data_IF_514246513406
#
_entry.id   IF_514246513406
#
_cell.length_a   1.000
_cell.length_b   1.000
_cell.length_c   1.000
_cell.angle_alpha   90.00
_cell.angle_beta   90.00
_cell.angle_gamma   90.00
#
_symmetry.space_group_name_H-M   'P 1'
#
loop_
_entity.id
_entity.type
_entity.pdbx_description
1 polymer ?
#
# COMPACT_ATOMS: atom_id res chain seq x y z
N UNK A 1 14.13 -56.16 48.04
CA UNK A 1 13.43 -56.67 47.01
C UNK A 1 12.38 -55.61 46.88
N UNK A 2 11.53 -54.99 47.64
CA UNK A 2 10.39 -54.22 47.52
C UNK A 2 10.99 -53.00 47.01
N UNK A 3 12.39 -52.28 47.33
CA UNK A 3 12.62 -51.04 46.84
C UNK A 3 13.25 -51.45 45.31
N UNK A 4 13.48 -52.54 44.65
CA UNK A 4 13.98 -53.26 42.93
C UNK A 4 12.51 -53.24 42.28
N UNK A 5 11.32 -53.88 43.51
CA UNK A 5 10.01 -53.90 42.52
C UNK A 5 9.62 -52.44 42.51
N UNK A 6 9.39 -51.27 43.63
CA UNK A 6 9.31 -50.33 43.04
C UNK A 6 10.17 -49.42 41.76
N UNK A 7 11.17 -49.46 41.63
CA UNK A 7 12.25 -48.96 40.59
C UNK A 7 12.29 -49.42 39.43
N UNK A 8 11.76 -50.98 39.47
CA UNK A 8 11.51 -51.45 38.09
C UNK A 8 10.20 -50.97 37.53
N UNK A 9 8.90 -50.71 38.61
CA UNK A 9 8.04 -50.39 38.01
C UNK A 9 7.89 -48.81 37.92
N UNK A 10 8.97 -47.96 38.41
CA UNK A 10 9.02 -46.67 38.01
C UNK A 10 9.80 -46.62 36.80
N UNK A 11 11.00 -47.17 36.41
CA UNK A 11 11.24 -47.21 35.18
C UNK A 11 10.43 -47.74 33.85
N UNK A 12 9.45 -48.63 34.49
CA UNK A 12 8.53 -49.11 33.56
C UNK A 12 7.33 -47.92 32.97
N UNK A 13 7.01 -47.23 33.70
CA UNK A 13 6.24 -46.11 34.41
C UNK A 13 7.02 -45.46 33.67
N UNK A 14 8.17 -44.98 33.40
CA UNK A 14 8.32 -43.56 32.21
C UNK A 14 9.21 -44.10 31.15
N UNK A 15 9.44 -45.41 30.38
CA UNK A 15 9.36 -46.23 29.67
C UNK A 15 8.34 -46.28 28.79
N UNK A 16 6.91 -46.43 29.39
CA UNK A 16 5.69 -45.90 28.74
C UNK A 16 4.94 -44.85 28.46
N UNK A 17 5.80 -43.90 29.36
CA UNK A 17 5.50 -42.28 28.58
C UNK A 17 6.48 -41.97 27.10
N UNK A 18 7.20 -42.80 26.33
CA UNK A 18 8.23 -42.40 25.81
C UNK A 18 7.32 -42.73 24.44
N UNK A 19 6.40 -43.46 24.86
CA UNK A 19 5.84 -44.28 23.15
C UNK A 19 4.25 -43.56 23.00
N UNK A 20 4.07 -42.57 23.00
CA UNK A 20 2.74 -41.64 22.53
C UNK A 20 3.12 -40.76 21.27
N UNK A 21 4.03 -41.19 20.32
CA UNK A 21 3.78 -40.31 19.53
C UNK A 21 2.35 -39.60 18.45
N UNK A 22 1.62 -38.67 19.11
CA UNK A 22 0.89 -38.15 18.47
C UNK A 22 0.54 -38.70 17.28
N UNK A 23 -0.98 -38.54 17.01
CA UNK A 23 -1.40 -39.33 15.88
C UNK A 23 -1.41 -38.68 14.50
N UNK A 24 -0.84 -37.13 15.05
CA UNK A 24 -0.41 -36.25 14.07
C UNK A 24 0.75 -36.40 13.41
N UNK A 25 1.57 -36.69 14.34
CA UNK A 25 3.54 -37.37 14.43
C UNK A 25 3.30 -38.75 13.95
N UNK A 26 2.40 -39.64 13.86
CA UNK A 26 2.73 -40.66 13.20
C UNK A 26 2.06 -40.45 11.82
N UNK A 27 1.06 -39.87 11.41
CA UNK A 27 0.60 -39.52 10.20
C UNK A 27 1.64 -38.75 9.37
N UNK A 28 2.40 -37.40 9.74
CA UNK A 28 3.57 -36.93 9.31
C UNK A 28 4.78 -37.64 9.07
N UNK A 29 5.15 -38.67 9.28
CA UNK A 29 6.14 -39.90 9.16
C UNK A 29 5.78 -40.46 8.70
N UNK A 30 4.40 -40.71 8.37
CA UNK A 30 3.89 -41.98 7.45
C UNK A 30 4.40 -42.14 5.86
N UNK A 31 4.59 -43.32 4.90
CA UNK A 31 4.66 -43.28 3.81
C UNK A 31 3.51 -43.51 3.10
N UNK A 32 2.49 -43.64 3.77
CA UNK A 32 0.87 -43.83 3.06
C UNK A 32 0.71 -42.33 3.01
N UNK A 33 0.38 -42.56 1.21
CA UNK A 33 0.15 -41.15 0.56
C UNK A 33 -1.34 -41.03 0.59
N UNK A 34 -2.27 -42.06 0.75
CA UNK A 34 -3.40 -41.86 0.86
C UNK A 34 -3.93 -41.43 2.23
N UNK A 35 -3.58 -42.21 3.25
CA UNK A 35 -3.65 -41.46 4.78
C UNK A 35 -3.38 -40.19 4.70
N UNK A 36 -2.05 -39.61 3.97
CA UNK A 36 -1.75 -38.67 4.32
C UNK A 36 -2.53 -37.31 3.72
N UNK A 37 -2.56 -37.86 2.57
CA UNK A 37 -3.69 -36.51 1.69
C UNK A 37 -4.63 -36.51 2.26
N UNK A 38 -5.31 -37.80 2.59
CA UNK A 38 -7.09 -37.40 3.51
C UNK A 38 -6.56 -36.43 4.37
N UNK A 39 -5.85 -37.22 5.42
CA UNK A 39 -5.87 -36.29 6.97
C UNK A 39 -5.25 -34.82 6.56
N UNK A 40 -4.41 -34.29 5.59
CA UNK A 40 -3.75 -32.88 4.91
C UNK A 40 -5.27 -31.85 4.59
N UNK A 41 -6.08 -32.18 4.10
CA UNK A 41 -7.45 -31.70 3.85
C UNK A 41 -7.98 -31.36 5.00
N UNK A 42 -8.15 -32.58 5.84
CA UNK A 42 -9.09 -32.83 7.43
C UNK A 42 -8.27 -31.49 8.10
N UNK A 43 -7.67 -31.36 7.79
CA UNK A 43 -6.56 -30.27 9.05
C UNK A 43 -6.64 -29.11 8.29
N UNK A 44 -6.73 -28.62 7.23
CA UNK A 44 -7.12 -27.93 6.47
C UNK A 44 -8.55 -26.91 6.50
N UNK A 45 -9.27 -28.32 6.46
CA UNK A 45 -11.12 -27.91 6.70
C UNK A 45 -10.78 -27.35 8.08
N UNK A 46 -10.33 -28.04 8.96
CA UNK A 46 -10.31 -27.80 10.21
C UNK A 46 -9.89 -26.17 10.95
N UNK A 47 -8.99 -25.26 9.85
CA UNK A 47 -8.76 -24.45 9.59
C UNK A 47 -7.18 -24.17 10.68
N UNK A 48 -6.61 -25.73 10.87
CA UNK A 48 -5.35 -26.46 11.52
C UNK A 48 -4.07 -26.18 10.10
N UNK A 49 -4.18 -24.83 9.43
CA UNK A 49 -3.34 -24.43 8.62
C UNK A 49 -1.93 -25.18 8.85
N UNK A 50 -0.96 -24.44 9.61
CA UNK A 50 0.76 -25.05 10.22
C UNK A 50 0.57 -26.60 10.10
N UNK A 51 -0.46 -27.69 10.36
CA UNK A 51 -0.52 -29.26 10.17
C UNK A 51 -0.57 -29.01 9.12
N UNK A 52 -1.52 -28.66 8.47
CA UNK A 52 -1.99 -29.14 6.80
C UNK A 52 -0.57 -28.62 6.01
N UNK A 53 -0.21 -27.30 6.12
CA UNK A 53 1.10 -26.94 5.17
C UNK A 53 1.96 -28.29 5.57
N UNK A 54 2.80 -28.47 6.86
CA UNK A 54 3.68 -29.59 7.15
C UNK A 54 3.28 -30.77 6.50
N UNK A 55 2.24 -31.20 6.33
CA UNK A 55 1.49 -32.38 5.37
C UNK A 55 1.97 -32.52 4.06
N UNK A 56 0.99 -31.26 3.58
CA UNK A 56 1.71 -31.23 2.20
C UNK A 56 2.83 -30.87 1.78
N UNK A 57 3.26 -30.43 2.49
CA UNK A 57 5.06 -30.47 2.07
C UNK A 57 5.32 -31.52 2.45
N UNK A 58 5.40 -32.74 2.97
CA UNK A 58 5.66 -33.95 3.10
C UNK A 58 5.34 -34.31 1.97
N UNK A 59 3.93 -34.64 1.70
CA UNK A 59 3.16 -35.11 0.54
C UNK A 59 4.11 -34.93 -0.82
N UNK A 60 3.99 -33.71 -1.15
CA UNK A 60 4.68 -32.95 -2.40
C UNK A 60 5.96 -34.06 -2.81
N UNK A 61 6.71 -34.13 -2.11
CA UNK A 61 7.56 -35.56 -2.27
C UNK A 61 6.92 -36.58 -3.09
N UNK A 62 5.91 -37.13 -2.14
CA UNK A 62 5.34 -38.68 -2.29
C UNK A 62 4.31 -38.72 -3.53
N UNK A 63 3.67 -37.10 -4.16
CA UNK A 63 2.97 -37.41 -4.85
C UNK A 63 3.42 -36.03 -6.39
N UNK A 64 4.75 -35.94 -6.10
CA UNK A 64 5.23 -35.55 -7.66
C UNK A 64 5.86 -36.24 -8.64
N UNK A 65 5.02 -35.54 -9.46
CA UNK A 65 4.50 -36.35 -10.98
C UNK A 65 3.75 -37.19 -11.58
N UNK A 66 2.75 -37.25 -9.92
CA UNK A 66 0.95 -37.31 -10.37
C UNK A 66 0.39 -37.10 -10.50
N UNK A 67 -0.86 -37.23 -10.91
CA UNK A 67 -2.10 -36.50 -10.72
C UNK A 67 -2.41 -35.66 -9.91
N UNK A 68 -1.91 -36.09 -8.45
CA UNK A 68 -2.11 -35.14 -7.75
C UNK A 68 -1.19 -34.34 -7.59
N UNK A 69 -0.35 -33.97 -7.84
CA UNK A 69 1.14 -33.25 -7.80
C UNK A 69 0.66 -31.58 -7.67
N UNK A 70 -0.29 -31.11 -8.80
CA UNK A 70 -0.96 -29.96 -8.41
C UNK A 70 -1.68 -29.51 -7.60
N UNK A 71 -2.44 -30.36 -7.06
CA UNK A 71 -3.41 -30.54 -6.17
C UNK A 71 -2.16 -29.95 -4.53
N UNK A 72 -1.77 -31.09 -4.55
CA UNK A 72 -1.15 -31.03 -2.93
C UNK A 72 -0.09 -29.48 -3.12
N UNK A 73 0.58 -29.29 -4.18
CA UNK A 73 1.30 -28.23 -3.97
C UNK A 73 1.14 -26.71 -3.94
N UNK A 74 -0.52 -26.68 -4.64
CA UNK A 74 -1.68 -25.69 -4.64
C UNK A 74 -2.07 -25.38 -3.52
N UNK A 75 -2.63 -26.66 -2.53
CA UNK A 75 -3.22 -26.75 -0.82
C UNK A 75 -1.92 -26.81 0.14
N UNK A 76 -0.55 -26.80 -0.45
CA UNK A 76 0.47 -26.68 0.56
C UNK A 76 0.74 -25.00 0.40
N UNK A 77 0.84 -24.19 -0.92
CA UNK A 77 0.88 -22.73 -0.95
C UNK A 77 -0.30 -22.14 -0.16
N UNK A 78 -1.30 -22.61 -0.55
CA UNK A 78 -3.02 -22.25 0.32
C UNK A 78 -2.87 -22.16 1.84
N UNK A 79 -2.50 -23.42 2.45
CA UNK A 79 -2.02 -23.70 3.78
C UNK A 79 -1.12 -22.61 4.40
N UNK A 80 0.00 -22.84 3.70
CA UNK A 80 0.86 -21.37 4.19
C UNK A 80 0.10 -20.26 4.44
N UNK A 81 -0.28 -19.77 3.41
CA UNK A 81 -1.16 -18.52 3.11
C UNK A 81 -2.09 -18.02 3.83
N UNK A 82 -3.03 -19.19 4.36
CA UNK A 82 -4.28 -18.91 5.14
C UNK A 82 -3.47 -18.55 7.09
N UNK A 83 -2.39 -19.70 6.95
CA UNK A 83 -1.45 -19.46 8.35
C UNK A 83 -1.09 -17.85 8.61
N UNK A 84 -1.03 -17.10 7.58
CA UNK A 84 -0.26 -15.76 7.45
C UNK A 84 1.20 -16.09 7.21
N UNK A 85 2.09 -16.76 6.81
CA UNK A 85 3.13 -17.21 6.25
C UNK A 85 3.48 -16.69 4.85
N UNK A 86 2.98 -15.82 4.53
CA UNK A 86 2.70 -15.11 3.41
C UNK A 86 4.38 -15.01 2.35
N UNK A 87 5.60 -14.87 3.26
CA UNK A 87 6.70 -15.64 2.56
C UNK A 87 7.10 -16.75 2.16
N UNK A 88 6.73 -17.52 2.94
CA UNK A 88 6.42 -19.03 2.49
C UNK A 88 5.59 -19.35 1.24
N UNK A 89 4.14 -19.01 1.37
CA UNK A 89 3.31 -19.27 0.46
C UNK A 89 4.02 -18.46 -0.87
N UNK A 90 4.09 -17.07 -0.95
CA UNK A 90 4.77 -16.36 -2.11
C UNK A 90 5.43 -17.58 -2.81
N UNK A 91 6.47 -18.18 -2.11
CA UNK A 91 7.43 -19.15 -2.73
C UNK A 91 6.74 -20.37 -3.02
N UNK A 92 5.93 -21.25 -2.51
CA UNK A 92 4.85 -22.17 -2.70
C UNK A 92 3.83 -21.64 -4.29
N UNK A 93 3.67 -20.47 -4.25
CA UNK A 93 2.35 -20.14 -5.63
C UNK A 93 3.56 -19.78 -6.65
N UNK A 94 5.18 -18.89 -6.44
CA UNK A 94 5.71 -18.58 -7.79
C UNK A 94 6.41 -20.40 -8.27
N UNK A 95 6.28 -21.31 -7.64
CA UNK A 95 7.13 -22.43 -7.83
C UNK A 95 5.48 -23.21 -8.51
N UNK A 96 4.54 -23.38 -8.09
CA UNK A 96 3.44 -23.52 -8.84
C UNK A 96 3.03 -22.95 -9.77
N UNK A 97 2.81 -21.22 -10.10
CA UNK A 97 2.74 -21.40 -11.42
C UNK A 97 3.69 -21.30 -12.67
N UNK A 98 4.95 -21.69 -12.13
CA UNK A 98 6.42 -22.40 -13.20
C UNK A 98 5.80 -23.30 -13.29
N UNK A 99 5.64 -24.41 -12.47
CA UNK A 99 5.72 -26.15 -12.81
C UNK A 99 3.88 -26.49 -13.57
N UNK A 100 3.34 -25.72 -13.56
CA UNK A 100 1.69 -25.81 -13.77
C UNK A 100 0.85 -24.82 -14.26
N UNK A 101 1.66 -24.05 -15.48
CA UNK A 101 0.38 -22.82 -15.68
C UNK A 101 -0.56 -23.34 -16.34
N UNK A 102 -1.12 -24.12 -16.66
CA UNK A 102 -2.17 -24.55 -17.28
C UNK A 102 -3.13 -25.18 -16.15
N UNK A 103 -2.52 -25.28 -15.13
CA UNK A 103 -3.86 -26.17 -13.72
C UNK A 103 -4.91 -25.11 -13.73
N UNK A 104 -6.12 -25.82 -13.51
CA UNK A 104 -7.26 -24.61 -12.82
C UNK A 104 -6.88 -23.91 -11.68
N UNK A 105 -5.92 -24.51 -11.30
CA UNK A 105 -5.43 -23.22 -9.83
C UNK A 105 -4.49 -22.35 -10.20
N UNK A 106 -3.78 -22.21 -11.01
CA UNK A 106 -3.03 -21.44 -11.92
C UNK A 106 -3.28 -20.34 -11.68
N UNK A 107 -4.50 -19.68 -12.35
CA UNK A 107 -5.07 -18.09 -12.15
C UNK A 107 -5.41 -17.77 -10.95
N UNK A 108 -5.65 -18.49 -9.44
CA UNK A 108 -5.71 -17.99 -8.38
C UNK A 108 -4.51 -18.14 -7.77
N UNK A 109 -3.21 -18.99 -8.27
CA UNK A 109 -2.13 -19.00 -7.26
C UNK A 109 -1.78 -17.97 -7.99
N UNK A 110 -1.23 -17.60 -8.74
CA UNK A 110 -0.82 -16.08 -9.54
C UNK A 110 -1.39 -15.16 -8.67
N UNK A 111 -2.80 -14.99 -8.78
CA UNK A 111 -3.31 -14.02 -7.78
C UNK A 111 -2.73 -13.82 -6.05
N UNK A 112 -2.56 -14.97 -5.55
CA UNK A 112 -2.20 -15.31 -3.99
C UNK A 112 -1.13 -14.73 -4.03
N UNK A 113 -0.44 -15.27 -5.22
CA UNK A 113 1.09 -14.81 -4.97
C UNK A 113 1.04 -13.32 -4.63
N UNK A 114 0.57 -12.45 -5.42
CA UNK A 114 0.91 -11.27 -5.93
C UNK A 114 0.27 -10.43 -3.92
N UNK A 115 -0.81 -11.28 -3.34
CA UNK A 115 -1.30 -10.65 -2.62
C UNK A 115 -0.64 -11.11 -1.56
N UNK A 116 0.33 -12.40 -1.44
CA UNK A 116 1.58 -12.46 -0.48
C UNK A 116 2.70 -10.97 -0.63
N UNK A 117 2.99 -10.93 -2.08
CA UNK A 117 3.73 -10.18 -2.53
C UNK A 117 4.04 -8.66 -1.47
N UNK A 118 2.21 -8.40 -2.13
CA UNK A 118 1.83 -7.11 -1.42
C UNK A 118 2.09 -7.12 0.20
N UNK A 119 1.20 -7.74 0.49
CA UNK A 119 1.40 -8.29 2.20
C UNK A 119 2.99 -8.20 3.14
N UNK A 120 3.62 -8.57 1.91
CA UNK A 120 5.36 -8.30 2.67
C UNK A 120 5.85 -7.38 2.68
N UNK A 121 5.17 -6.27 1.69
CA UNK A 121 5.98 -4.70 2.00
C UNK A 121 5.55 -4.17 3.29
N UNK A 122 6.40 -3.25 3.25
CA UNK A 122 7.08 -2.65 4.83
C UNK A 122 6.13 -1.05 4.68
N UNK A 123 6.28 -0.06 5.33
CA UNK A 123 5.75 1.13 5.56
C UNK A 123 6.90 1.71 4.96
N UNK A 124 6.50 2.80 4.44
CA UNK A 124 7.24 3.62 3.65
C UNK A 124 8.67 3.87 4.19
N UNK A 125 8.96 4.22 5.74
CA UNK A 125 9.94 4.53 6.04
C UNK A 125 11.38 3.32 5.95
N UNK A 126 10.79 2.30 6.04
CA UNK A 126 11.68 1.24 5.73
C UNK A 126 12.34 1.08 4.68
N UNK A 127 12.82 -0.30 4.18
CA UNK A 127 13.43 -0.51 2.39
C UNK A 127 12.10 -0.81 2.06
N UNK A 128 12.39 -0.70 0.51
CA UNK A 128 11.22 -0.74 -0.05
C UNK A 128 11.10 -1.89 -1.28
N UNK A 129 12.17 -2.66 -1.63
CA UNK A 129 12.87 -3.52 -2.20
C UNK A 129 11.40 -4.61 -2.71
N UNK A 130 11.05 -4.78 -1.24
CA UNK A 130 9.48 -5.91 -1.28
C UNK A 130 8.45 -4.97 -2.56
N UNK A 131 8.09 -4.01 -1.81
CA UNK A 131 7.31 -2.48 -2.54
C UNK A 131 7.48 -2.55 -4.22
N UNK A 132 8.82 -2.40 -4.65
CA UNK A 132 9.13 -2.44 -5.74
C UNK A 132 8.91 -3.99 -6.54
N UNK A 133 8.77 -5.16 -5.98
CA UNK A 133 9.06 -6.45 -6.39
C UNK A 133 7.57 -6.53 -6.55
N UNK A 134 6.66 -5.90 -5.62
CA UNK A 134 5.20 -6.43 -5.42
C UNK A 134 4.05 -5.60 -6.96
N UNK A 135 4.94 -4.43 -7.05
CA UNK A 135 4.53 -3.23 -7.71
C UNK A 135 4.56 -4.33 -9.72
N UNK A 136 5.91 -4.60 -9.41
CA UNK A 136 6.38 -5.39 -10.83
C UNK A 136 5.25 -6.49 -11.04
N UNK A 137 5.37 -7.31 -10.07
CA UNK A 137 4.40 -8.28 -10.15
C UNK A 137 3.20 -8.03 -10.50
N UNK A 138 2.29 -7.14 -10.17
CA UNK A 138 0.87 -6.30 -9.88
C UNK A 138 0.91 -6.16 -11.81
N UNK A 139 1.46 -5.58 -11.77
CA UNK A 139 1.78 -4.65 -13.52
C UNK A 139 1.63 -5.93 -14.42
N UNK A 140 2.55 -7.10 -14.08
CA UNK A 140 2.08 -8.25 -15.13
C UNK A 140 1.31 -8.71 -15.50
N UNK A 141 0.52 -8.95 -13.86
CA UNK A 141 -0.53 -9.72 -13.91
C UNK A 141 -1.41 -8.71 -14.68
N UNK A 142 -1.69 -7.46 -14.26
CA UNK A 142 -2.89 -6.92 -15.11
C UNK A 142 -2.02 -6.90 -16.40
N UNK A 143 -1.07 -6.77 -16.75
CA UNK A 143 -1.08 -6.91 -18.46
C UNK A 143 -1.46 -7.93 -18.97
N UNK A 144 -1.17 -9.23 -18.27
CA UNK A 144 -1.46 -10.75 -18.61
C UNK A 144 -2.89 -10.99 -18.69
N UNK A 145 -3.53 -10.69 -17.83
CA UNK A 145 -5.32 -10.73 -17.50
C UNK A 145 -5.61 -9.39 -17.45
N UNK A 146 -6.32 -8.50 -18.42
CA UNK A 146 -6.73 -7.47 -18.33
C UNK A 146 -8.12 -7.37 -18.03
N UNK A 147 -8.65 -8.24 -18.35
CA UNK A 147 -10.19 -7.91 -18.00
C UNK A 147 -10.35 -9.71 -16.94
N UNK A 148 -10.14 -9.25 -15.88
CA UNK A 148 -10.32 -10.72 -14.73
C UNK A 148 -10.95 -9.63 -13.22
N UNK A 149 -11.59 -10.24 -12.50
CA UNK A 149 -12.35 -9.69 -11.29
C UNK A 149 -11.81 -9.30 -10.25
N UNK A 150 -10.24 -9.67 -10.51
CA UNK A 150 -9.39 -9.29 -9.53
C UNK A 150 -8.53 -7.76 -9.92
N UNK A 151 -8.66 -7.46 -10.93
CA UNK A 151 -8.16 -5.99 -11.67
C UNK A 151 -8.00 -5.00 -10.65
N UNK A 152 -9.61 -4.78 -9.93
CA UNK A 152 -10.00 -3.47 -9.22
C UNK A 152 -8.84 -3.63 -8.49
N UNK A 153 -8.84 -4.96 -7.14
CA UNK A 153 -8.07 -5.32 -6.01
C UNK A 153 -6.30 -4.85 -6.65
N UNK A 154 -5.95 -5.24 -7.75
CA UNK A 154 -4.84 -5.12 -7.90
C UNK A 154 -4.48 -3.50 -8.36
N UNK A 155 -5.34 -2.58 -8.74
CA UNK A 155 -5.14 -1.17 -9.09
C UNK A 155 -5.35 -0.30 -7.91
N UNK A 156 -6.31 -1.18 -7.08
CA UNK A 156 -5.92 -0.35 -5.56
C UNK A 156 -4.59 -0.79 -4.81
N UNK A 157 -4.22 -1.66 -4.90
CA UNK A 157 -2.65 -2.33 -4.32
C UNK A 157 -1.84 -1.53 -5.10
N UNK A 158 -1.55 -1.42 -6.05
CA UNK A 158 -0.75 -0.17 -6.64
C UNK A 158 -1.23 1.28 -6.50
N UNK A 159 -2.14 1.83 -6.32
CA UNK A 159 -2.31 2.95 -5.77
C UNK A 159 -2.15 3.43 -4.21
N UNK A 160 -2.22 2.86 -3.28
CA UNK A 160 -1.42 2.34 -1.94
C UNK A 160 -0.06 2.25 -2.10
N UNK A 161 0.49 1.05 -2.96
CA UNK A 161 2.18 0.83 -2.75
C UNK A 161 2.88 1.93 -3.77
N UNK A 162 2.79 2.63 -4.98
CA UNK A 162 2.85 4.47 -5.35
C UNK A 162 3.16 5.27 -4.11
N UNK A 163 2.07 5.50 -3.48
CA UNK A 163 1.70 6.60 -2.31
C UNK A 163 2.88 6.30 -1.91
N UNK A 164 2.52 4.93 -0.59
CA UNK A 164 4.18 4.71 -0.15
C UNK A 164 5.70 5.39 -0.24
N UNK A 165 6.40 4.96 -1.92
CA UNK A 165 6.89 5.10 -2.87
C UNK A 165 6.92 7.16 -2.74
N UNK A 166 6.47 7.61 -2.57
CA UNK A 166 5.95 8.78 -3.25
C UNK A 166 5.94 9.77 -1.70
N UNK A 167 5.35 9.30 -0.64
CA UNK A 167 5.39 9.75 0.80
C UNK A 167 7.25 9.29 1.13
N UNK A 168 8.15 8.05 0.84
CA UNK A 168 9.11 8.00 1.31
C UNK A 168 10.04 9.37 0.44
N UNK A 169 9.76 9.25 -0.73
CA UNK A 169 11.13 10.41 -1.73
C UNK A 169 10.56 11.98 -0.83
N UNK A 170 9.06 12.50 -0.98
CA UNK A 170 8.70 13.45 -0.49
C UNK A 170 9.46 13.86 0.82
N UNK A 171 9.41 12.68 2.15
CA UNK A 171 9.92 13.50 3.26
C UNK A 171 10.85 13.11 3.94
N UNK A 172 11.37 12.23 2.75
CA UNK A 172 13.17 12.26 2.84
C UNK A 172 13.57 13.41 2.20
N UNK A 173 12.76 14.08 1.06
CA UNK A 173 13.60 15.46 0.70
C UNK A 173 13.35 16.52 1.81
N UNK A 174 12.10 16.54 2.59
CA UNK A 174 11.27 17.39 3.46
C UNK A 174 12.21 17.86 4.99
N UNK A 175 13.25 16.57 4.88
CA UNK A 175 14.05 16.56 6.07
C UNK A 175 15.15 17.46 6.20
N UNK A 176 15.13 17.60 4.91
CA UNK A 176 16.24 18.84 5.00
C UNK A 176 15.90 19.82 5.00
N UNK A 177 14.84 20.61 4.77
CA UNK A 177 13.81 21.49 5.09
C UNK A 177 13.81 21.78 6.74
N UNK A 178 13.48 20.77 7.44
CA UNK A 178 13.50 20.74 8.78
C UNK A 178 14.54 21.04 9.30
N UNK A 179 15.69 20.44 9.00
CA UNK A 179 17.15 20.60 9.34
C UNK A 179 17.69 22.31 9.01
N UNK A 180 16.98 22.85 8.44
CA UNK A 180 17.75 24.16 7.76
C UNK A 180 18.07 23.91 6.55
N UNK A 181 18.65 22.88 6.41
CA UNK A 181 19.79 22.53 5.17
C UNK A 181 19.21 22.88 3.72
N UNK A 182 18.87 24.31 3.64
CA UNK A 182 17.64 24.62 2.71
C UNK A 182 18.11 24.81 1.40
N UNK A 183 19.69 24.20 1.20
CA UNK A 183 20.20 23.70 -0.23
C UNK A 183 20.12 22.20 -0.68
N UNK A 184 19.98 21.78 0.28
CA UNK A 184 19.82 20.20 -0.28
C UNK A 184 18.50 19.93 -0.47
N UNK A 185 17.45 20.53 0.77
CA UNK A 185 16.47 20.29 0.58
C UNK A 185 15.99 21.03 -0.77
N UNK A 186 16.10 22.59 -1.13
CA UNK A 186 15.55 22.01 -2.40
C UNK A 186 16.29 21.11 -3.71
N UNK A 187 17.40 20.58 -3.82
CA UNK A 187 18.17 19.77 -4.97
C UNK A 187 16.90 18.77 -4.48
N UNK A 188 17.19 18.17 -2.88
CA UNK A 188 16.31 16.53 -2.97
C UNK A 188 15.00 16.82 -3.25
N UNK A 189 14.66 17.99 -3.19
CA UNK A 189 12.84 18.52 -3.62
C UNK A 189 12.66 18.15 -5.31
N UNK A 190 13.47 18.88 -5.94
CA UNK A 190 13.76 18.67 -6.70
C UNK A 190 13.80 17.64 -7.95
N UNK A 191 14.88 16.71 -7.08
CA UNK A 191 15.16 15.23 -7.46
C UNK A 191 13.86 14.47 -7.48
N UNK A 192 12.86 14.52 -6.42
CA UNK A 192 11.61 14.06 -6.53
C UNK A 192 10.87 14.48 -7.08
N UNK A 193 10.93 15.27 -7.97
CA UNK A 193 9.20 15.57 -9.34
C UNK A 193 10.65 15.30 -10.25
N UNK A 194 11.70 15.34 -10.63
CA UNK A 194 12.23 14.84 -11.49
C UNK A 194 11.76 13.35 -11.43
N UNK A 195 12.24 12.24 -10.36
CA UNK A 195 11.75 11.16 -10.72
C UNK A 195 10.30 10.88 -10.81
N UNK A 196 9.70 11.37 -10.17
CA UNK A 196 8.56 11.21 -10.46
C UNK A 196 7.52 12.64 -10.33
N UNK A 197 7.13 13.17 -11.97
CA UNK A 197 6.41 14.48 -11.75
C UNK A 197 4.95 14.53 -11.26
N UNK A 198 4.50 13.29 -11.09
CA UNK A 198 3.01 13.15 -10.84
C UNK A 198 3.05 12.48 -9.41
N UNK A 199 3.88 12.58 -8.32
CA UNK A 199 4.21 12.73 -7.21
C UNK A 199 2.73 13.35 -6.68
N UNK A 200 1.98 12.03 -5.51
CA UNK A 200 1.01 12.92 -4.99
C UNK A 200 1.28 13.90 -4.16
N UNK A 201 2.54 14.56 -4.04
CA UNK A 201 3.07 15.51 -2.96
C UNK A 201 3.28 16.77 -4.11
N UNK A 202 3.28 17.09 -4.96
CA UNK A 202 3.69 17.40 -6.03
C UNK A 202 3.87 19.44 -5.47
N UNK A 203 2.29 19.73 -5.32
CA UNK A 203 1.83 20.87 -4.68
C UNK A 203 2.79 21.40 -3.83
N UNK A 204 2.70 20.04 -2.58
CA UNK A 204 3.60 20.52 -1.67
C UNK A 204 5.04 20.66 -1.49
N UNK A 205 5.78 19.79 -2.33
CA UNK A 205 7.07 20.02 -2.91
C UNK A 205 7.51 20.87 -3.74
N UNK A 206 6.35 21.76 -4.60
CA UNK A 206 6.68 22.79 -5.29
C UNK A 206 7.16 24.02 -4.08
N UNK A 207 6.14 23.91 -2.81
CA UNK A 207 5.70 25.00 -2.29
C UNK A 207 7.18 24.93 -1.35
N UNK A 208 7.77 23.77 -0.96
CA UNK A 208 9.21 23.99 -0.28
C UNK A 208 10.28 24.29 -0.47
N UNK A 209 10.34 23.86 -1.95
CA UNK A 209 11.38 24.33 -2.61
C UNK A 209 11.04 26.02 -3.35
N UNK A 210 9.65 26.32 -2.96
CA UNK A 210 10.32 28.05 -3.01
C UNK A 210 10.21 28.17 -1.81
N UNK A 211 10.26 27.80 -0.77
CA UNK A 211 10.30 27.97 0.66
C UNK A 211 11.52 27.97 1.00
N UNK A 212 12.49 26.36 0.28
CA UNK A 212 13.80 26.55 1.22
C UNK A 212 14.68 27.71 0.22
N UNK A 213 14.32 27.69 -1.21
CA UNK A 213 14.88 29.22 -1.67
C UNK A 213 15.43 30.33 -1.64
N UNK A 214 13.77 30.99 -0.90
CA UNK A 214 13.62 31.83 -0.09
C UNK A 214 14.47 32.35 1.95
N UNK A 215 13.94 31.25 2.46
CA UNK A 215 14.84 31.26 3.51
C UNK A 215 16.44 31.42 3.48
N UNK A 216 16.97 29.85 2.35
CA UNK A 216 18.65 30.59 2.06
C UNK A 216 18.88 31.86 1.80
N UNK A 217 17.55 32.24 0.86
CA UNK A 217 18.40 33.63 0.94
C UNK A 217 18.57 34.63 1.39
N UNK A 218 17.11 34.53 2.28
CA UNK A 218 17.12 35.65 3.49
C UNK A 218 18.23 35.46 4.42
N UNK A 219 18.34 33.87 4.86
CA UNK A 219 19.54 33.86 6.07
C UNK A 219 20.91 34.22 5.44
N UNK A 220 21.27 34.45 3.94
CA UNK A 220 22.60 34.97 3.56
C UNK A 220 23.15 36.12 3.89
N UNK A 221 24.07 36.36 3.66
CA UNK A 221 25.64 37.63 3.79
C UNK A 221 24.55 38.51 2.70
N UNK A 222 24.89 39.65 2.54
CA UNK A 222 24.33 40.69 2.02
C UNK A 222 24.53 40.34 0.44
N UNK A 223 26.12 40.10 0.53
CA UNK A 223 26.94 40.07 -1.20
C UNK A 223 26.01 38.99 -1.98
N UNK A 224 25.54 37.75 -0.92
CA UNK A 224 24.72 36.62 -1.52
C UNK A 224 23.05 36.74 -2.09
N UNK A 225 22.67 37.67 -0.99
CA UNK A 225 21.38 37.92 -1.49
C UNK A 225 20.82 38.53 -2.18
N UNK A 226 21.23 38.83 -3.36
CA UNK A 226 20.71 39.27 -4.69
C UNK A 226 20.26 38.05 -5.53
N UNK A 227 21.22 36.98 -5.91
CA UNK A 227 21.69 36.10 -6.85
C UNK A 227 20.49 35.19 -6.03
N UNK A 228 20.13 34.50 -4.92
CA UNK A 228 19.42 33.85 -4.11
C UNK A 228 17.95 34.22 -3.85
N UNK A 229 17.83 35.59 -3.50
CA UNK A 229 16.18 36.03 -4.16
C UNK A 229 16.16 35.98 -5.65
N UNK A 230 16.84 36.18 -6.72
CA UNK A 230 16.57 35.71 -8.03
C UNK A 230 15.80 34.15 -8.03
N UNK A 231 16.78 33.42 -7.93
CA UNK A 231 16.62 31.79 -7.23
C UNK A 231 14.87 31.89 -6.78
N UNK A 232 14.40 32.37 -5.88
CA UNK A 232 13.70 32.37 -4.84
C UNK A 232 12.77 32.32 -6.21
N UNK A 233 12.19 33.55 -7.14
CA UNK A 233 11.37 34.27 -7.76
C UNK A 233 11.42 33.32 -8.95
N UNK A 234 12.40 32.72 -9.59
CA UNK A 234 12.12 31.86 -10.54
C UNK A 234 11.26 30.48 -9.95
N UNK A 235 11.55 29.98 -8.23
CA UNK A 235 10.92 28.79 -7.97
C UNK A 235 9.67 29.58 -7.57
N UNK A 236 9.55 30.59 -7.33
CA UNK A 236 7.80 31.73 -7.43
C UNK A 236 7.38 31.52 -8.53
N UNK A 237 7.49 31.85 -9.58
CA UNK A 237 7.19 31.96 -10.57
C UNK A 237 6.70 30.42 -11.46
N UNK A 238 7.40 29.55 -11.10
CA UNK A 238 7.01 28.25 -11.36
C UNK A 238 5.68 27.46 -10.30
N UNK A 239 5.79 27.96 -9.38
CA UNK A 239 4.69 27.82 -8.34
C UNK A 239 3.06 28.43 -9.07
N UNK A 240 3.02 29.80 -8.70
CA UNK A 240 2.17 30.19 -9.40
C UNK A 240 2.07 30.04 -10.51
N UNK A 241 2.39 29.74 -11.61
CA UNK A 241 2.07 29.28 -13.65
C UNK A 241 1.26 27.98 -13.33
N UNK A 242 2.17 26.78 -12.35
CA UNK A 242 1.42 25.61 -11.91
C UNK A 242 0.20 25.68 -10.93
N UNK A 243 0.47 26.44 -9.90
CA UNK A 243 -0.77 26.09 -9.00
C UNK A 243 -1.26 27.52 -8.56
N UNK A 244 -1.83 28.20 -9.26
CA UNK A 244 -2.16 29.71 -9.21
C UNK A 244 -3.50 29.54 -7.79
N UNK A 245 -4.33 28.62 -7.79
CA UNK A 245 -5.03 28.55 -6.59
C UNK A 245 -5.06 28.03 -5.19
N UNK A 246 -3.50 27.59 -5.37
CA UNK A 246 -2.86 27.02 -4.26
C UNK A 246 -3.23 27.63 -2.55
N UNK A 247 -3.44 26.73 -1.51
CA UNK A 247 -3.35 27.62 -0.11
C UNK A 247 -2.68 28.05 0.27
N UNK A 248 -1.10 27.32 -0.60
CA UNK A 248 0.04 28.70 -0.33
C UNK A 248 0.39 29.97 -0.96
N UNK A 249 -0.43 29.77 -1.97
CA UNK A 249 -0.21 31.37 -3.01
C UNK A 249 0.12 32.28 -1.94
N UNK A 250 -0.87 32.63 -1.24
CA UNK A 250 -0.99 34.44 0.10
C UNK A 250 0.76 34.31 0.36
N UNK A 251 0.90 32.97 0.62
CA UNK A 251 2.17 32.81 1.68
C UNK A 251 3.24 33.55 0.58
N UNK A 252 3.35 33.03 -0.65
CA UNK A 252 4.67 32.63 -1.48
C UNK A 252 4.05 34.14 -2.02
N UNK A 253 2.96 34.68 -2.31
CA UNK A 253 3.27 35.91 -2.86
C UNK A 253 3.87 37.37 -2.13
N UNK A 254 3.61 37.27 -0.75
CA UNK A 254 3.98 38.08 0.38
C UNK A 254 5.29 38.16 0.29
N UNK A 255 6.32 36.73 0.28
CA UNK A 255 7.22 36.48 0.41
C UNK A 255 7.82 36.84 -0.73
N UNK A 256 7.33 36.77 -2.24
CA UNK A 256 7.91 37.80 -3.04
C UNK A 256 7.75 38.69 -3.18
N UNK A 257 6.78 39.74 -2.92
CA UNK A 257 7.30 40.68 -2.28
C UNK A 257 8.14 41.30 -1.75
N UNK A 258 8.82 40.85 -0.59
CA UNK A 258 9.53 40.67 0.22
C UNK A 258 10.52 40.70 -0.51
N UNK A 259 11.06 39.80 -0.90
CA UNK A 259 12.23 39.31 -2.15
C UNK A 259 12.32 40.90 -3.01
N UNK A 260 11.09 41.04 -3.40
CA UNK A 260 11.29 42.21 -4.16
C UNK A 260 11.46 43.79 -3.84
N UNK A 261 11.54 43.67 -2.72
CA UNK A 261 11.95 44.90 -1.99
C UNK A 261 13.76 44.97 -1.78
N UNK A 262 13.86 43.48 -0.74
CA UNK A 262 15.21 43.21 -1.11
C UNK A 262 15.82 43.26 -2.19
N UNK A 263 15.62 43.33 -3.38
CA UNK A 263 16.07 43.54 -4.48
C UNK A 263 16.37 45.03 -4.92
N UNK A 264 15.43 45.82 -4.36
CA UNK A 264 15.47 47.33 -4.21
C UNK A 264 14.47 47.83 -5.33
N UNK A 265 13.47 46.82 -5.88
CA UNK A 265 12.16 47.14 -6.85
C UNK A 265 10.74 48.16 -6.11
N UNK A 266 10.50 48.56 -6.56
CA UNK A 266 9.33 49.33 -5.94
C UNK A 266 8.18 48.12 -6.50
N UNK A 267 7.58 48.34 -4.51
CA UNK A 267 6.60 47.46 -4.23
C UNK A 267 5.75 47.71 -3.09
N UNK A 268 4.36 47.95 -2.91
CA UNK A 268 3.53 48.11 -2.17
C UNK A 268 3.69 47.18 -1.26
N UNK A 269 4.37 47.64 -0.12
CA UNK A 269 4.72 46.84 1.19
C UNK A 269 3.69 46.84 2.64
N UNK A 270 2.90 48.09 2.38
CA UNK A 270 2.10 48.63 3.50
C UNK A 270 1.23 47.55 4.08
N UNK A 271 0.83 46.35 3.23
CA UNK A 271 -0.46 45.62 3.72
C UNK A 271 0.08 44.29 4.58
N UNK A 272 1.35 43.74 4.28
CA UNK A 272 2.16 42.46 5.00
C UNK A 272 3.31 41.91 5.54
N UNK A 273 3.57 43.48 5.61
CA UNK A 273 5.34 43.42 6.84
C UNK A 273 5.17 43.13 8.48
N UNK A 274 3.49 42.99 9.02
CA UNK A 274 3.51 42.30 10.58
C UNK A 274 2.77 40.46 10.07
N UNK A 275 2.48 40.08 8.96
CA UNK A 275 2.17 38.62 8.77
C UNK A 275 3.73 37.70 9.02
N UNK A 276 3.43 36.89 10.03
CA UNK A 276 4.42 36.09 10.32
C UNK A 276 4.36 34.42 10.19
N UNK A 277 5.10 33.63 9.75
CA UNK A 277 5.35 32.43 9.10
C UNK A 277 3.61 31.48 10.27
N UNK A 278 3.18 31.61 11.24
CA UNK A 278 2.70 31.46 11.75
C UNK A 278 1.14 31.42 11.70
N UNK A 279 1.32 32.60 10.98
CA UNK A 279 -0.30 33.43 10.47
C UNK A 279 -0.63 32.65 9.24
N UNK A 280 0.24 32.11 8.44
CA UNK A 280 -0.15 31.65 7.10
C UNK A 280 -0.13 30.03 7.28
N UNK A 281 0.62 29.44 8.64
CA UNK A 281 0.30 28.21 8.71
C UNK A 281 -1.36 27.85 9.53
N UNK A 282 -1.99 29.01 10.26
CA UNK A 282 -3.35 28.96 10.86
C UNK A 282 -4.00 29.37 9.49
N UNK A 283 -4.09 29.82 8.76
CA UNK A 283 -5.05 29.82 7.39
C UNK A 283 -5.02 28.89 6.83
N UNK A 284 -3.96 28.35 6.38
CA UNK A 284 -3.66 27.13 5.46
C UNK A 284 -4.16 25.58 6.58
N UNK A 285 -5.19 26.06 7.82
CA UNK A 285 -4.69 24.93 8.47
C UNK A 285 -6.62 25.21 8.54
N UNK A 286 -7.13 26.53 8.50
CA UNK A 286 -8.13 27.05 8.55
C UNK A 286 -8.92 26.22 6.51
N UNK A 287 -8.10 26.82 5.78
CA UNK A 287 -8.70 26.65 4.53
C UNK A 287 -8.76 24.89 4.74
N UNK A 288 -7.66 24.11 4.58
CA UNK A 288 -7.43 22.52 4.74
C UNK A 288 -9.09 21.96 5.38
N UNK A 289 -9.55 22.64 6.23
CA UNK A 289 -10.75 22.25 7.67
C UNK A 289 -11.85 22.79 6.30
N UNK A 290 -12.20 23.65 5.97
CA UNK A 290 -13.54 24.12 5.17
C UNK A 290 -13.14 23.28 3.59
N UNK A 291 -12.11 23.09 3.04
CA UNK A 291 -12.48 21.90 2.16
C UNK A 291 -12.43 20.86 2.32
N UNK A 292 -12.40 20.26 3.29
CA UNK A 292 -12.80 19.01 4.07
C UNK A 292 -14.66 18.57 4.08
N UNK A 293 -14.97 20.37 4.73
CA UNK A 293 -15.92 20.02 5.00
C UNK A 293 -17.10 20.52 3.91
N UNK A 294 -16.66 20.96 2.65
CA UNK A 294 -17.33 21.09 1.57
C UNK A 294 -16.89 19.46 0.70
N UNK A 295 -15.88 18.84 0.81
CA UNK A 295 -15.56 17.86 0.00
C UNK A 295 -17.28 16.60 0.79
N UNK A 296 -16.99 16.16 1.99
CA UNK A 296 -18.27 15.89 2.68
C UNK A 296 -19.39 16.07 2.59
N UNK A 297 -19.34 17.40 2.25
CA UNK A 297 -20.68 18.19 1.60
C UNK A 297 -21.32 17.65 0.21
N UNK A 298 -20.22 17.83 -0.82
CA UNK A 298 -20.06 16.83 -1.97
C UNK A 298 -20.47 15.88 -2.18
N UNK A 299 -20.08 15.01 -1.33
CA UNK A 299 -20.04 13.66 -1.14
C UNK A 299 -21.39 12.87 -0.95
N UNK A 300 -22.12 13.69 0.10
CA UNK A 300 -23.62 13.46 0.37
C UNK A 300 -24.36 14.04 -0.41
N UNK A 301 -24.32 15.02 -1.37
CA UNK A 301 -25.43 15.41 -2.31
C UNK A 301 -25.34 14.81 -3.49
N UNK A 302 -24.14 13.89 -3.66
CA UNK A 302 -23.76 12.78 -4.62
C UNK A 302 -24.51 11.89 -4.63
N UNK A 303 -24.11 11.26 -3.04
CA UNK A 303 -25.19 9.96 -2.46
C UNK A 303 -26.58 9.57 -2.84
N UNK A 304 -27.19 11.27 -2.58
CA UNK A 304 -28.59 11.69 -2.46
C UNK A 304 -28.89 11.59 -3.99
N UNK A 305 -28.18 12.49 -4.78
CA UNK A 305 -28.37 11.94 -6.11
C UNK A 305 -28.76 11.13 -6.68
N UNK A 306 -27.71 9.97 -6.37
CA UNK A 306 -27.59 8.38 -6.84
C UNK A 306 -28.69 7.95 -6.15
N UNK A 307 -29.01 7.92 -4.64
CA UNK A 307 -30.60 7.49 -4.26
C UNK A 307 -32.00 7.71 -5.17
N UNK A 308 -31.26 9.23 -5.67
CA UNK A 308 -32.93 9.78 -6.32
C UNK A 308 -32.92 9.17 -7.82
N UNK A 309 -32.00 9.03 -8.57
CA UNK A 309 -32.06 7.99 -9.72
C UNK A 309 -32.40 6.92 -9.55
N UNK A 310 -31.72 6.18 -8.77
CA UNK A 310 -32.31 4.70 -8.52
C UNK A 310 -33.64 4.33 -7.92
N UNK A 311 -34.85 5.82 -6.68
CA UNK A 311 -35.67 5.74 -7.16
C UNK A 311 -36.65 6.23 -7.69
N UNK A 312 -36.35 7.27 -8.64
CA UNK A 312 -37.05 6.99 -10.13
C UNK A 312 -37.01 5.75 -11.00
N UNK A 313 -35.77 5.41 -11.20
CA UNK A 313 -35.72 4.14 -11.85
C UNK A 313 -36.78 2.86 -11.62
N UNK A 314 -37.01 2.82 -10.08
CA UNK A 314 -37.69 1.63 -9.28
C UNK A 314 -39.25 2.25 -9.43
N UNK A 315 -39.64 3.35 -10.09
CA UNK A 315 -41.11 3.95 -9.90
C UNK A 315 -41.00 3.34 -11.16
N UNK A 316 -40.19 3.57 -12.70
CA UNK A 316 -40.53 3.95 -13.82
C UNK A 316 -40.58 2.48 -14.24
N UNK A 317 -40.02 1.29 -13.74
CA UNK A 317 -40.12 -0.14 -13.73
C UNK A 317 -41.40 -0.47 -12.60
N UNK A 318 -41.74 -0.09 -11.76
CA UNK A 318 -43.29 -0.55 -11.07
C UNK A 318 -44.53 0.55 -12.23
N UNK A 319 -44.40 1.43 -12.90
CA UNK A 319 -45.45 1.92 -13.85
C UNK A 319 -45.55 0.72 -14.78
N UNK A 320 -44.26 0.62 -15.47
CA UNK A 320 -43.94 -0.57 -17.07
C UNK A 320 -44.80 -1.62 -16.29
N UNK A 321 -44.46 -2.29 -15.24
CA UNK A 321 -45.20 -3.62 -14.64
C UNK A 321 -47.07 -3.53 -14.59
N UNK A 322 -46.95 -2.08 -13.76
CA UNK A 322 -48.47 -2.02 -13.55
C UNK A 322 -49.83 -2.09 -15.02
N UNK A 323 -49.03 -1.34 -15.99
CA UNK A 323 -49.66 -1.18 -17.57
C UNK A 323 -49.44 -2.26 -18.21
N UNK A 324 -48.37 -3.24 -17.96
CA UNK A 324 -48.28 -4.91 -18.70
C UNK A 324 -49.94 -5.96 -18.07
N UNK A 325 -50.11 -5.44 -16.75
CA UNK A 325 -50.34 -6.48 -15.98
C UNK A 325 -52.22 -6.24 -16.30
N UNK A 326 -52.53 -4.25 -16.53
CA UNK A 326 -53.94 -4.04 -16.80
C UNK A 326 -54.45 -4.59 -17.96
N UNK A 327 -53.70 -4.35 -19.35
CA UNK A 327 -54.38 -5.06 -20.36
C UNK A 327 -54.59 -6.17 -20.32
N UNK A 328 -54.74 -7.16 -18.94
CA UNK A 328 -54.83 -8.66 -19.43
C UNK A 328 -56.49 -8.87 -18.83
N UNK A 329 -57.46 -7.85 -18.43
CA UNK A 329 -58.64 -7.92 -17.79
C UNK A 329 -59.73 -7.84 -19.05
#
# INVERSE_FOLDING_TARGET
>A
MKHIRFFIIAMAAVLSAVSCKSQYEMLLNSNDADLKYDAAFKYFDQEKYQKAAALFESLSVLTNGTERDDTVRYYWGLSNYRNSDYYTAETNFSDFVGSFPRSPFAPQARFLRIDCLYRQTLRYELDQSPTNLAISAINEYIAEYPDNENIGVCRDMLDDLNKRLDTKAYEGAKLYYKMEDYIASRVALRNVLKDNSENVYREDILYYIAMSSYKYAHLSVRSKQKERYLTFIDDYLNFVGELPDSPYRRELDVLYRRAQKELGRPVDTELFDDIDEKDFAKERKRLAREAKIEDRRNRKLLKESEADVVEEAVLDEEEINSAETGEKK
#
